data_IF_993853742368
#
_entry.id   IF_993853742368
#
_cell.length_a   1.000
_cell.length_b   1.000
_cell.length_c   1.000
_cell.angle_alpha   90.00
_cell.angle_beta   90.00
_cell.angle_gamma   90.00
#
_symmetry.space_group_name_H-M   'P 1'
#
loop_
_entity.id
_entity.type
_entity.pdbx_description
1 polymer ?
#
# COMPACT_ATOMS: atom_id res chain seq x y z
N UNK A 1 52.12 45.50 57.29
CA UNK A 1 51.09 45.57 55.96
C UNK A 1 51.64 45.10 54.98
N UNK A 2 51.10 43.89 54.00
CA UNK A 2 51.31 43.78 53.17
C UNK A 2 50.30 42.85 53.11
N UNK A 3 48.83 43.17 52.01
CA UNK A 3 47.86 42.46 51.60
C UNK A 3 48.24 41.94 50.18
N UNK A 4 48.02 40.37 50.15
CA UNK A 4 48.05 39.36 48.78
C UNK A 4 46.97 39.84 48.37
N UNK A 5 46.46 39.41 46.82
CA UNK A 5 45.42 39.51 45.96
C UNK A 5 44.32 38.95 46.02
N UNK A 6 42.86 38.73 45.75
CA UNK A 6 41.75 38.10 46.21
C UNK A 6 42.12 37.50 44.27
N UNK A 7 42.25 36.71 43.72
CA UNK A 7 42.06 35.56 42.48
C UNK A 7 40.01 35.41 42.06
N UNK A 8 39.67 36.23 41.34
CA UNK A 8 38.33 36.01 41.87
C UNK A 8 37.89 35.34 40.29
N UNK A 9 37.20 33.42 40.33
CA UNK A 9 37.10 32.94 39.46
C UNK A 9 35.62 33.35 38.71
N UNK A 10 35.52 33.69 37.62
CA UNK A 10 34.83 34.23 36.77
C UNK A 10 34.64 32.96 36.06
N UNK A 11 32.94 32.24 35.80
CA UNK A 11 32.71 31.30 35.08
C UNK A 11 31.75 31.27 33.67
N UNK A 12 32.71 31.17 32.59
CA UNK A 12 31.92 30.96 31.72
C UNK A 12 30.59 30.39 31.48
N UNK A 13 29.31 31.12 31.63
CA UNK A 13 28.24 30.61 31.06
C UNK A 13 28.75 30.50 29.29
N UNK A 14 28.58 29.18 29.22
CA UNK A 14 27.97 28.94 27.70
C UNK A 14 26.62 28.87 27.99
N UNK A 15 26.31 29.81 27.05
CA UNK A 15 24.59 30.08 26.81
C UNK A 15 24.47 28.68 25.58
N UNK A 16 24.20 27.61 25.73
CA UNK A 16 23.12 26.39 24.69
C UNK A 16 22.09 27.24 24.74
N UNK A 17 22.36 27.89 23.22
CA UNK A 17 20.96 28.37 22.52
C UNK A 17 20.33 27.25 21.83
N UNK A 18 19.27 26.99 22.92
CA UNK A 18 18.59 25.51 23.16
C UNK A 18 17.99 26.08 21.22
N UNK A 19 17.56 25.43 20.47
CA UNK A 19 16.42 25.64 19.31
C UNK A 19 15.21 25.21 19.85
N UNK A 20 14.19 26.28 20.62
CA UNK A 20 13.45 25.94 21.01
C UNK A 20 12.52 26.64 19.86
N UNK A 21 12.30 26.04 18.70
CA UNK A 21 10.97 26.11 17.99
C UNK A 21 9.66 26.91 18.56
N UNK A 22 9.65 28.43 18.15
CA UNK A 22 8.81 29.36 18.62
C UNK A 22 7.46 29.13 17.97
N UNK A 23 6.31 28.36 18.37
CA UNK A 23 5.06 27.52 17.97
C UNK A 23 4.11 29.06 17.20
N UNK A 24 4.29 30.46 17.73
CA UNK A 24 4.33 31.29 17.30
C UNK A 24 4.55 31.82 16.08
N UNK A 25 5.49 31.69 15.71
CA UNK A 25 5.89 32.13 13.96
C UNK A 25 6.26 30.64 13.18
N UNK A 26 5.46 29.78 13.61
CA UNK A 26 5.31 28.81 12.46
C UNK A 26 3.17 28.86 12.03
N UNK A 27 2.96 29.36 13.26
CA UNK A 27 1.38 29.48 13.23
C UNK A 27 0.99 31.09 12.22
N UNK A 28 2.17 31.92 12.22
CA UNK A 28 1.55 33.12 11.67
C UNK A 28 2.53 32.95 10.23
N UNK A 29 3.59 32.16 10.13
CA UNK A 29 3.74 31.61 8.57
C UNK A 29 2.66 30.38 7.63
N UNK A 30 2.10 29.93 8.58
CA UNK A 30 0.74 28.97 7.82
C UNK A 30 -0.23 30.19 7.59
N UNK A 31 -0.54 31.04 8.54
CA UNK A 31 -1.67 31.91 7.83
C UNK A 31 -1.17 32.85 7.09
N UNK A 32 -0.05 33.17 6.34
CA UNK A 32 0.63 33.77 4.97
C UNK A 32 0.41 32.88 4.45
N UNK A 33 0.77 31.51 4.30
CA UNK A 33 1.00 30.76 3.57
C UNK A 33 -0.16 30.13 2.61
N UNK A 34 -1.33 30.05 3.53
CA UNK A 34 -3.19 30.05 3.53
C UNK A 34 -3.67 31.23 2.41
N UNK A 35 -3.10 32.77 3.18
CA UNK A 35 -3.61 33.92 2.74
C UNK A 35 -3.57 33.43 0.89
N UNK A 36 -1.69 33.61 0.48
CA UNK A 36 -1.27 32.97 -0.55
C UNK A 36 -2.08 32.12 -1.84
N UNK A 37 -2.38 30.77 -0.68
CA UNK A 37 -3.48 29.78 -1.72
C UNK A 37 -4.76 30.53 -1.74
N UNK A 38 -5.49 31.17 -1.30
CA UNK A 38 -6.21 32.37 -1.51
C UNK A 38 -6.53 33.19 -2.42
N UNK A 39 -5.43 33.84 -2.81
CA UNK A 39 -5.06 34.95 -3.54
C UNK A 39 -4.85 34.41 -5.04
N UNK A 40 -4.13 32.94 -5.15
CA UNK A 40 -3.97 32.20 -6.32
C UNK A 40 -4.88 31.90 -6.35
N UNK A 41 -5.80 31.26 -6.27
CA UNK A 41 -7.10 30.36 -6.42
C UNK A 41 -8.24 31.56 -6.80
N UNK A 42 -8.01 32.86 -6.14
CA UNK A 42 -8.90 33.87 -6.88
C UNK A 42 -8.45 34.47 -8.34
N UNK A 43 -7.34 34.54 -8.70
CA UNK A 43 -6.44 34.27 -9.88
C UNK A 43 -6.67 33.42 -11.18
N UNK A 44 -7.24 32.06 -10.56
CA UNK A 44 -7.47 30.76 -11.32
C UNK A 44 -6.37 30.27 -11.21
N UNK A 45 -4.69 30.99 -10.44
CA UNK A 45 -3.62 29.52 -10.43
C UNK A 45 -4.20 28.68 -9.69
N UNK A 46 -5.03 27.41 -9.76
CA UNK A 46 -5.05 25.97 -9.24
C UNK A 46 -4.17 24.91 -9.13
N UNK A 47 -3.95 24.73 -8.22
CA UNK A 47 -2.42 24.35 -7.75
C UNK A 47 -2.42 22.85 -7.03
N UNK A 48 -2.82 21.28 -7.57
CA UNK A 48 -3.04 20.21 -6.58
C UNK A 48 -1.57 20.06 -6.35
N UNK A 49 -1.67 19.46 -5.39
CA UNK A 49 0.05 19.10 -4.52
C UNK A 49 -0.75 17.61 -4.02
N UNK A 50 0.50 16.93 -4.70
CA UNK A 50 0.09 15.00 -4.61
C UNK A 50 1.08 15.15 -3.53
N UNK A 51 0.43 14.90 -2.10
CA UNK A 51 1.31 14.37 -1.09
C UNK A 51 1.30 12.61 -1.26
N UNK A 52 2.60 11.98 -0.94
CA UNK A 52 3.26 10.93 -1.29
C UNK A 52 3.78 10.06 0.30
N UNK A 53 2.69 8.56 0.70
CA UNK A 53 3.35 8.48 1.50
C UNK A 53 2.78 6.70 2.26
N UNK A 54 3.35 6.15 3.05
CA UNK A 54 3.05 4.96 3.05
C UNK A 54 1.39 4.26 2.41
N UNK A 55 1.59 3.27 1.35
CA UNK A 55 0.58 2.96 0.50
C UNK A 55 0.65 3.05 -0.63
N UNK A 56 0.92 2.60 -1.85
CA UNK A 56 0.47 2.19 -2.80
C UNK A 56 -0.08 3.05 -4.33
N UNK A 57 -0.27 4.40 -3.60
CA UNK A 57 -1.55 4.97 -4.47
C UNK A 57 -0.88 5.96 -5.78
N UNK A 58 0.48 5.18 -6.39
CA UNK A 58 1.12 5.45 -7.41
C UNK A 58 0.40 5.58 -8.80
N UNK A 59 -0.50 4.64 -8.35
CA UNK A 59 -0.60 3.65 -9.39
C UNK A 59 -1.38 4.55 -10.66
N UNK A 60 -0.77 5.09 -12.00
CA UNK A 60 -1.59 6.10 -12.75
C UNK A 60 -1.23 7.19 -12.59
N UNK A 61 -0.08 7.45 -11.80
CA UNK A 61 -0.07 9.11 -11.32
C UNK A 61 0.33 9.87 -12.51
N UNK A 62 0.85 9.36 -13.87
CA UNK A 62 1.34 10.00 -14.89
C UNK A 62 -0.13 10.62 -15.27
N UNK A 63 -1.07 9.55 -15.83
CA UNK A 63 -2.34 10.02 -16.07
C UNK A 63 -3.01 10.84 -15.55
N UNK A 64 -2.97 10.80 -13.74
CA UNK A 64 -4.07 11.45 -13.03
C UNK A 64 -3.29 13.16 -13.22
N UNK A 65 -1.75 13.35 -13.52
CA UNK A 65 -1.44 14.41 -13.85
C UNK A 65 -1.63 15.08 -15.09
N UNK A 66 -1.82 14.24 -15.92
CA UNK A 66 -2.89 14.40 -17.90
C UNK A 66 -4.02 14.94 -17.13
N UNK A 67 -4.72 14.00 -16.25
CA UNK A 67 -6.53 14.60 -16.26
C UNK A 67 -6.71 16.11 -15.41
N UNK A 68 -5.78 16.04 -14.62
CA UNK A 68 -5.42 17.57 -14.19
C UNK A 68 -5.06 18.61 -14.93
N UNK A 69 -4.25 18.44 -15.79
CA UNK A 69 -3.91 19.63 -16.57
C UNK A 69 -5.17 20.10 -17.68
N UNK A 70 -5.73 18.52 -17.92
CA UNK A 70 -6.73 18.75 -18.82
C UNK A 70 -8.14 19.58 -18.44
N UNK A 71 -8.26 19.82 -16.75
CA UNK A 71 -8.81 20.39 -15.88
C UNK A 71 -7.97 21.75 -15.96
N UNK A 72 -7.40 22.34 -16.37
CA UNK A 72 -6.59 23.56 -15.76
C UNK A 72 -5.93 23.80 -14.58
N UNK A 73 -5.67 22.22 -14.09
CA UNK A 73 -5.18 22.41 -12.73
C UNK A 73 -4.03 21.97 -12.81
N UNK A 74 -3.10 22.83 -12.43
CA UNK A 74 -1.42 22.80 -12.52
C UNK A 74 -0.65 21.85 -11.26
N UNK A 75 0.21 20.66 -11.52
CA UNK A 75 0.60 20.38 -10.28
C UNK A 75 1.89 21.15 -9.66
N UNK A 76 1.99 20.66 -8.25
CA UNK A 76 3.62 20.85 -7.93
C UNK A 76 4.34 20.45 -8.77
N UNK A 77 5.82 20.64 -8.88
CA UNK A 77 6.68 20.18 -9.50
C UNK A 77 6.89 18.68 -9.58
N UNK A 78 6.88 18.13 -10.66
CA UNK A 78 7.24 16.77 -11.03
C UNK A 78 8.18 15.86 -9.75
N UNK A 79 7.67 15.47 -9.55
CA UNK A 79 8.53 14.71 -8.15
C UNK A 79 8.93 15.01 -6.74
N UNK A 80 8.43 16.44 -6.57
CA UNK A 80 7.91 17.36 -5.19
C UNK A 80 6.53 16.38 -4.59
N UNK A 81 6.15 15.03 -4.68
CA UNK A 81 5.54 14.48 -3.92
C UNK A 81 5.80 15.21 -2.59
N UNK A 82 5.33 15.21 -1.75
CA UNK A 82 5.74 15.77 -0.54
C UNK A 82 5.26 14.39 0.77
N UNK A 83 6.23 14.19 0.93
CA UNK A 83 6.23 12.90 2.31
C UNK A 83 4.91 13.20 2.99
N UNK A 84 3.97 12.35 3.05
CA UNK A 84 2.44 12.29 3.89
C UNK A 84 3.34 11.60 5.23
N UNK A 85 4.15 11.16 5.63
CA UNK A 85 4.22 10.52 7.05
C UNK A 85 4.42 12.14 7.85
N UNK A 86 3.21 11.83 8.56
CA UNK A 86 3.13 13.33 9.61
C UNK A 86 4.18 12.71 10.36
N UNK A 87 5.52 13.27 10.71
CA UNK A 87 5.63 13.29 11.96
C UNK A 87 4.35 13.91 12.64
N UNK A 88 3.72 13.15 14.09
CA UNK A 88 2.70 13.97 14.38
C UNK A 88 2.50 14.78 14.92
N UNK A 89 3.38 15.86 15.15
CA UNK A 89 3.21 16.66 16.07
C UNK A 89 3.52 18.52 15.26
N UNK A 90 3.59 18.72 13.85
CA UNK A 90 3.52 19.50 12.82
C UNK A 90 1.90 20.17 12.44
N UNK A 91 1.22 21.01 13.08
CA UNK A 91 -0.10 21.29 12.21
C UNK A 91 0.07 23.00 11.66
N UNK A 92 1.81 22.77 11.42
CA UNK A 92 1.68 24.22 10.48
C UNK A 92 2.34 23.80 9.28
N UNK A 93 2.60 22.37 8.93
CA UNK A 93 3.48 21.72 7.91
C UNK A 93 2.67 22.20 6.65
N UNK A 94 3.17 22.11 5.49
CA UNK A 94 2.48 22.41 4.16
C UNK A 94 0.84 23.25 4.11
N UNK A 95 1.19 23.96 4.45
CA UNK A 95 -0.33 24.95 4.93
C UNK A 95 -1.07 25.59 3.45
N UNK A 96 0.02 25.92 2.40
CA UNK A 96 -0.41 26.41 1.51
C UNK A 96 -0.73 25.38 0.68
N UNK A 97 -0.70 24.36 0.40
CA UNK A 97 -0.82 22.70 -0.11
C UNK A 97 -1.51 22.01 -0.17
N UNK A 98 -1.77 22.02 1.47
CA UNK A 98 -3.61 21.76 2.21
C UNK A 98 -4.80 22.54 2.30
N UNK A 99 -4.36 23.76 2.19
CA UNK A 99 -5.68 25.06 1.81
C UNK A 99 -6.13 24.76 0.35
N UNK A 100 -4.96 25.12 -0.54
CA UNK A 100 -4.82 25.11 -2.35
C UNK A 100 -5.78 23.98 -2.46
N UNK A 101 -5.50 22.77 -2.10
CA UNK A 101 -6.32 21.27 -2.20
C UNK A 101 -7.51 21.39 -2.22
N UNK A 102 -7.76 21.88 -0.65
CA UNK A 102 -9.60 21.63 -0.11
C UNK A 102 -10.22 23.42 -0.59
N UNK A 103 -9.04 24.32 -1.38
CA UNK A 103 -10.59 25.33 -2.40
C UNK A 103 -10.48 24.45 -2.95
N UNK A 104 -9.92 23.96 -4.21
CA UNK A 104 -9.72 23.10 -5.51
C UNK A 104 -11.10 22.02 -5.18
N UNK A 105 -11.19 21.07 -4.04
CA UNK A 105 -12.49 20.02 -4.06
C UNK A 105 -13.27 20.79 -4.03
N UNK A 106 -13.43 22.24 -2.89
CA UNK A 106 -14.48 23.01 -2.59
C UNK A 106 -15.31 23.45 -3.69
N UNK A 107 -14.19 23.65 -5.48
CA UNK A 107 -15.19 24.57 -6.11
C UNK A 107 -15.42 23.27 -7.19
N UNK A 108 -14.81 22.05 -7.35
CA UNK A 108 -15.14 21.03 -8.45
C UNK A 108 -15.70 20.30 -8.17
N UNK A 109 -16.14 20.12 -6.52
CA UNK A 109 -16.87 19.07 -5.27
C UNK A 109 -15.65 17.86 -5.20
N UNK A 110 -16.25 17.60 -3.95
CA UNK A 110 -15.53 16.19 -2.86
C UNK A 110 -14.98 15.07 -4.00
N UNK A 111 -15.39 15.15 -4.92
CA UNK A 111 -15.75 13.41 -5.69
C UNK A 111 -14.70 13.61 -6.70
N UNK A 112 -14.79 14.73 -7.26
CA UNK A 112 -13.26 15.43 -8.64
C UNK A 112 -12.29 14.78 -8.92
N UNK A 113 -11.69 15.48 -7.39
CA UNK A 113 -10.20 13.99 -7.49
C UNK A 113 -10.01 12.78 -7.33
N UNK A 114 -10.41 12.56 -6.79
CA UNK A 114 -11.25 10.87 -6.48
C UNK A 114 -11.57 10.33 -8.13
N UNK A 115 -12.27 11.26 -8.49
CA UNK A 115 -12.95 10.40 -10.04
C UNK A 115 -11.80 10.25 -10.87
N UNK A 116 -10.84 11.92 -11.11
CA UNK A 116 -9.93 11.83 -11.62
C UNK A 116 -8.79 10.60 -11.71
N UNK A 117 -8.31 10.20 -9.96
CA UNK A 117 -7.66 9.39 -9.54
C UNK A 117 -8.33 8.06 -10.20
N UNK A 118 -9.33 7.49 -9.88
CA UNK A 118 -10.22 6.01 -10.47
C UNK A 118 -10.04 6.29 -12.03
N UNK A 119 -9.90 7.12 -12.82
CA UNK A 119 -10.17 7.13 -14.32
C UNK A 119 -8.43 7.13 -14.73
N UNK A 120 -7.68 7.78 -14.28
CA UNK A 120 -6.29 7.72 -13.96
C UNK A 120 -6.12 6.00 -13.87
N UNK A 121 -6.29 5.22 -12.89
CA UNK A 121 -6.10 4.00 -12.70
C UNK A 121 -6.38 2.86 -13.61
N UNK A 122 -7.76 3.69 -14.25
CA UNK A 122 -8.33 2.89 -15.42
C UNK A 122 -7.54 2.74 -16.58
N UNK A 123 -7.12 3.84 -16.83
CA UNK A 123 -5.90 3.93 -17.99
C UNK A 123 -5.22 3.16 -18.14
N UNK A 124 -4.55 3.62 -16.98
CA UNK A 124 -2.96 3.10 -16.57
C UNK A 124 -3.02 1.14 -16.69
N UNK A 125 -3.92 0.70 -16.12
CA UNK A 125 -4.48 -0.68 -16.31
C UNK A 125 -4.47 -1.01 -17.39
N UNK A 126 -5.10 -0.28 -18.30
CA UNK A 126 -5.88 -0.49 -19.92
C UNK A 126 -4.64 -0.60 -20.75
N UNK A 127 -3.75 0.94 -20.62
CA UNK A 127 -2.37 0.84 -21.58
C UNK A 127 -1.24 -0.44 -20.89
N UNK A 128 -1.57 -0.80 -19.58
CA UNK A 128 -0.52 -2.07 -19.40
C UNK A 128 -1.11 -3.27 -19.35
N UNK A 129 -1.83 -3.94 -20.28
CA UNK A 129 -2.60 -5.07 -20.72
C UNK A 129 -1.79 -6.61 -20.36
N UNK A 130 -0.46 -6.62 -20.17
CA UNK A 130 0.07 -7.38 -20.09
C UNK A 130 1.52 -7.19 -18.29
N UNK A 131 1.20 -6.79 -17.44
CA UNK A 131 1.79 -5.95 -16.10
C UNK A 131 1.01 -7.32 -15.63
N UNK A 132 2.17 -8.18 -14.69
CA UNK A 132 1.25 -8.33 -13.56
C UNK A 132 1.57 -7.93 -11.87
N UNK A 133 0.47 -7.41 -11.52
CA UNK A 133 0.48 -6.67 -10.38
C UNK A 133 0.40 -7.26 -9.02
N UNK A 134 1.32 -7.05 -7.63
CA UNK A 134 1.16 -7.29 -6.84
C UNK A 134 -0.04 -6.93 -5.94
N UNK A 135 -0.85 -8.12 -4.79
CA UNK A 135 -1.71 -7.97 -3.93
C UNK A 135 -1.92 -6.34 -3.86
N UNK A 136 -0.78 -5.43 -3.14
CA UNK A 136 -1.17 -4.13 -2.79
C UNK A 136 -1.43 -3.18 -3.62
N UNK A 137 -1.60 -3.82 -4.64
CA UNK A 137 -1.38 -2.68 -6.40
C UNK A 137 -3.29 -2.84 -7.01
N UNK A 138 -3.79 -3.74 -6.45
CA UNK A 138 -5.24 -3.72 -6.81
C UNK A 138 -6.52 -3.59 -5.64
N UNK A 139 -7.19 -2.75 -6.33
CA UNK A 139 -8.67 -2.09 -5.06
C UNK A 139 -9.29 -3.46 -4.82
N UNK A 140 -9.12 -4.58 -5.67
CA UNK A 140 -9.86 -5.70 -5.06
C UNK A 140 -9.00 -7.04 -6.04
N UNK A 141 -8.53 -7.68 -4.50
CA UNK A 141 -7.48 -8.45 -4.79
C UNK A 141 -7.91 -9.68 -5.81
N UNK A 142 -7.04 -10.65 -6.33
CA UNK A 142 -7.59 -12.18 -6.43
C UNK A 142 -7.97 -13.05 -5.86
N UNK A 143 -9.07 -13.58 -5.92
CA UNK A 143 -9.58 -14.49 -4.82
C UNK A 143 -10.27 -15.71 -5.10
N UNK A 144 -10.48 -16.76 -4.20
CA UNK A 144 -11.09 -17.71 -4.34
C UNK A 144 -13.20 -17.17 -4.21
N UNK A 145 -13.62 -18.40 -5.24
CA UNK A 145 -14.86 -17.65 -5.88
C UNK A 145 -15.54 -17.48 -4.70
N UNK A 146 -15.91 -18.43 -3.44
CA UNK A 146 -16.42 -18.43 -1.80
C UNK A 146 -16.17 -18.01 -0.87
N UNK A 147 -14.62 -17.15 -1.18
CA UNK A 147 -14.67 -16.18 -0.14
C UNK A 147 -15.22 -14.71 -0.46
N UNK A 148 -15.41 -14.38 0.74
CA UNK A 148 -16.05 -12.81 0.95
C UNK A 148 -14.94 -11.58 0.89
N UNK A 149 -13.78 -12.36 1.34
CA UNK A 149 -12.85 -10.81 1.22
C UNK A 149 -11.62 -11.93 1.45
N UNK A 150 -10.78 -10.99 1.14
CA UNK A 150 -8.67 -11.81 0.89
C UNK A 150 -8.58 -12.36 2.17
N UNK A 151 -8.73 -12.09 3.60
CA UNK A 151 -8.31 -12.45 4.58
C UNK A 151 -9.44 -13.93 5.03
N UNK A 152 -10.39 -13.91 4.15
CA UNK A 152 -11.24 -15.40 5.16
C UNK A 152 -10.90 -16.49 3.37
N UNK A 153 -10.14 -15.66 2.46
CA UNK A 153 -10.15 -17.11 1.29
C UNK A 153 -9.02 -17.94 1.78
N UNK A 154 -8.09 -17.90 2.97
CA UNK A 154 -7.20 -18.97 3.23
C UNK A 154 -8.38 -20.20 3.79
N UNK A 155 -8.87 -19.91 5.15
CA UNK A 155 -10.18 -20.87 5.72
C UNK A 155 -11.06 -21.52 4.18
N UNK A 156 -11.48 -20.75 3.65
CA UNK A 156 -12.60 -21.09 2.67
C UNK A 156 -11.33 -22.49 1.74
N UNK A 157 -10.07 -21.95 1.17
CA UNK A 157 -9.29 -23.03 0.19
C UNK A 157 -9.02 -23.95 0.72
N UNK A 158 -8.61 -24.23 2.39
CA UNK A 158 -8.06 -25.21 3.12
C UNK A 158 -9.75 -25.81 3.57
N UNK A 159 -10.63 -25.49 3.89
CA UNK A 159 -12.58 -26.05 3.99
C UNK A 159 -12.41 -27.02 2.84
N UNK A 160 -12.58 -26.11 1.55
CA UNK A 160 -12.90 -26.88 0.10
C UNK A 160 -11.80 -27.91 -0.10
N UNK A 161 -10.91 -27.83 0.25
CA UNK A 161 -9.33 -28.72 -0.08
C UNK A 161 -9.68 -29.83 0.47
N UNK A 162 -9.68 -29.74 2.03
CA UNK A 162 -10.18 -31.45 2.53
C UNK A 162 -10.89 -32.03 2.52
N UNK A 163 -12.25 -31.15 2.36
CA UNK A 163 -13.48 -32.02 1.54
C UNK A 163 -13.34 -32.70 0.09
N UNK A 164 -12.23 -32.36 -0.30
CA UNK A 164 -11.64 -32.97 -1.72
C UNK A 164 -10.57 -33.98 -1.43
N UNK A 165 -9.93 -33.75 -0.74
CA UNK A 165 -8.70 -34.63 -0.55
C UNK A 165 -8.20 -34.77 1.31
N UNK A 166 -9.02 -35.44 1.65
CA UNK A 166 -8.76 -35.64 3.34
C UNK A 166 -7.41 -36.02 3.52
N UNK A 167 -6.86 -35.74 4.71
CA UNK A 167 -5.34 -35.98 5.25
C UNK A 167 -5.43 -37.80 4.93
N UNK A 168 -3.88 -38.26 4.56
CA UNK A 168 -4.11 -39.65 4.46
C UNK A 168 -4.11 -40.46 6.30
N UNK A 169 -4.41 -41.69 6.61
CA UNK A 169 -4.90 -42.14 7.40
C UNK A 169 -3.23 -42.55 8.32
N UNK A 170 -2.16 -42.47 7.24
CA UNK A 170 -0.77 -42.67 7.72
C UNK A 170 0.02 -41.36 8.09
N UNK A 171 -0.92 -39.78 8.10
CA UNK A 171 -0.05 -39.03 8.17
C UNK A 171 0.30 -38.67 9.92
N UNK A 172 1.70 -38.67 10.14
CA UNK A 172 1.98 -37.94 11.15
C UNK A 172 1.46 -36.54 11.49
N UNK A 173 0.70 -36.31 12.38
CA UNK A 173 0.62 -34.89 12.81
C UNK A 173 1.78 -34.12 13.49
N UNK A 174 1.65 -32.73 13.48
CA UNK A 174 2.23 -32.13 14.06
C UNK A 174 2.12 -31.99 16.02
N UNK A 175 3.83 -31.95 16.57
CA UNK A 175 3.77 -32.11 17.80
C UNK A 175 3.72 -31.25 18.43
N UNK A 176 3.99 -30.19 18.11
CA UNK A 176 3.70 -28.63 18.72
C UNK A 176 3.28 -27.36 17.44
N UNK A 177 2.77 -26.03 18.23
CA UNK A 177 2.35 -25.24 17.61
C UNK A 177 3.19 -24.77 16.87
N UNK A 178 4.82 -24.70 16.92
CA UNK A 178 6.01 -24.06 16.27
C UNK A 178 6.23 -24.39 15.18
N UNK A 179 5.85 -25.01 14.06
CA UNK A 179 6.01 -25.30 13.01
C UNK A 179 5.07 -26.03 11.94
N UNK A 180 4.73 -25.18 11.38
CA UNK A 180 3.50 -25.66 9.98
C UNK A 180 4.18 -26.66 9.43
N UNK A 181 3.52 -27.71 8.90
CA UNK A 181 3.52 -28.49 7.86
C UNK A 181 2.29 -27.98 6.31
N UNK A 182 2.81 -27.69 5.32
CA UNK A 182 1.82 -27.59 4.04
C UNK A 182 2.58 -27.70 3.19
N UNK A 183 1.59 -27.16 2.06
CA UNK A 183 1.76 -27.60 0.58
C UNK A 183 1.13 -26.15 -0.06
N UNK A 184 1.89 -25.41 -0.65
CA UNK A 184 1.92 -24.08 -0.86
C UNK A 184 1.96 -23.74 -2.50
N UNK A 185 1.12 -23.13 -3.19
CA UNK A 185 0.87 -23.55 -4.79
C UNK A 185 1.03 -21.46 -5.06
N UNK A 186 1.62 -21.23 -6.04
CA UNK A 186 1.86 -20.05 -6.66
C UNK A 186 1.66 -19.87 -8.27
N UNK A 187 1.22 -19.17 -8.68
CA UNK A 187 0.73 -19.01 -10.29
C UNK A 187 0.49 -17.26 -9.82
N UNK A 188 0.47 -17.08 -11.68
CA UNK A 188 -0.18 -16.30 -12.16
C UNK A 188 -1.88 -16.42 -12.56
N UNK A 189 -2.87 -15.60 -11.52
CA UNK A 189 -4.27 -15.65 -12.52
C UNK A 189 -4.05 -14.31 -13.41
N UNK A 190 -4.97 -14.90 -14.78
CA UNK A 190 -4.47 -13.80 -16.26
C UNK A 190 -6.00 -13.26 -15.80
N UNK A 191 -6.18 -12.35 -16.00
CA UNK A 191 -7.50 -11.40 -16.28
C UNK A 191 -8.75 -12.08 -17.14
N UNK A 192 -8.68 -13.21 -17.68
CA UNK A 192 -9.73 -13.64 -17.93
C UNK A 192 -9.98 -15.40 -17.39
N UNK A 193 -9.06 -15.04 -16.33
CA UNK A 193 -9.07 -16.68 -15.34
C UNK A 193 -8.24 -17.53 -15.71
N UNK A 194 -7.37 -17.55 -16.75
CA UNK A 194 -6.34 -18.86 -17.25
C UNK A 194 -5.22 -19.11 -15.82
N UNK A 195 -4.56 -19.78 -15.71
CA UNK A 195 -3.94 -19.77 -14.73
C UNK A 195 -2.76 -20.03 -15.46
N UNK A 196 -1.09 -19.21 -14.84
CA UNK A 196 0.37 -19.20 -15.67
C UNK A 196 1.35 -19.77 -14.35
N UNK A 197 2.34 -20.21 -15.11
CA UNK A 197 3.57 -20.13 -13.79
C UNK A 197 2.92 -20.89 -12.80
N UNK A 198 1.90 -21.92 -12.97
CA UNK A 198 1.63 -22.58 -11.36
C UNK A 198 2.91 -23.32 -10.85
N UNK A 199 3.82 -23.32 -9.68
CA UNK A 199 4.44 -24.06 -8.64
C UNK A 199 4.16 -24.69 -7.57
N UNK A 200 4.18 -25.75 -7.23
CA UNK A 200 3.31 -26.19 -6.20
C UNK A 200 4.67 -27.06 -5.55
N UNK A 201 5.02 -26.82 -4.31
CA UNK A 201 5.57 -27.30 -3.40
C UNK A 201 4.81 -27.82 -1.78
N UNK A 202 5.27 -28.75 -1.26
CA UNK A 202 4.94 -28.90 0.37
C UNK A 202 6.33 -29.08 0.91
N UNK A 203 6.06 -28.94 2.40
CA UNK A 203 7.34 -28.52 3.49
C UNK A 203 6.58 -29.69 4.58
N UNK A 204 7.39 -30.50 5.16
CA UNK A 204 6.54 -30.97 5.89
C UNK A 204 8.29 -30.91 7.37
N UNK A 205 7.45 -30.74 8.74
CA UNK A 205 8.02 -30.66 9.95
C UNK A 205 8.51 -32.16 10.13
N UNK A 206 8.37 -33.10 10.19
CA UNK A 206 8.08 -34.76 10.08
C UNK A 206 8.58 -35.01 8.79
N UNK A 207 10.00 -35.31 8.81
CA UNK A 207 10.55 -35.94 7.45
C UNK A 207 9.95 -36.97 7.03
N UNK A 208 9.43 -37.95 7.91
CA UNK A 208 8.82 -39.06 7.18
C UNK A 208 7.10 -38.75 6.48
N UNK A 209 6.81 -38.11 6.61
CA UNK A 209 5.47 -37.29 6.01
C UNK A 209 6.38 -36.98 4.04
N UNK A 210 7.36 -37.05 3.73
CA UNK A 210 7.75 -36.60 2.79
C UNK A 210 7.52 -37.84 1.33
N UNK A 211 7.16 -39.09 2.19
CA UNK A 211 6.36 -40.10 1.20
C UNK A 211 5.18 -39.55 0.48
N UNK A 212 4.28 -38.33 0.85
CA UNK A 212 2.92 -37.49 0.73
C UNK A 212 3.40 -36.67 -0.26
N UNK A 213 4.53 -36.51 -0.32
CA UNK A 213 5.30 -34.63 -1.17
C UNK A 213 4.56 -34.98 -2.71
N UNK A 214 4.65 -36.31 -3.53
CA UNK A 214 4.70 -35.99 -4.57
C UNK A 214 2.77 -36.27 -4.75
N UNK A 215 2.01 -37.02 -3.67
CA UNK A 215 0.54 -36.66 -3.64
C UNK A 215 -0.18 -35.50 -3.71
N UNK A 216 0.50 -34.98 -2.45
CA UNK A 216 -0.04 -33.12 -1.82
C UNK A 216 0.41 -32.67 -3.05
N UNK A 217 1.78 -32.32 -3.66
CA UNK A 217 1.50 -31.22 -4.95
C UNK A 217 0.78 -31.38 -5.77
N UNK A 218 0.42 -32.67 -6.01
CA UNK A 218 -0.40 -33.12 -6.81
C UNK A 218 -2.00 -33.02 -6.94
N UNK A 219 -2.51 -32.92 -5.79
CA UNK A 219 -3.56 -32.74 -5.35
C UNK A 219 -4.38 -31.14 -5.24
N UNK A 220 -2.88 -30.37 -4.90
CA UNK A 220 -3.10 -29.29 -4.83
C UNK A 220 -2.91 -28.09 -6.21
N UNK A 221 -2.18 -29.21 -6.73
CA UNK A 221 -2.23 -28.69 -8.55
C UNK A 221 -2.96 -28.78 -9.23
N UNK A 222 -4.00 -30.16 -8.96
CA UNK A 222 -5.28 -30.24 -9.48
C UNK A 222 -6.30 -29.63 -8.58
N UNK A 223 -6.46 -28.60 -7.71
CA UNK A 223 -7.41 -28.29 -6.91
C UNK A 223 -7.02 -26.99 -7.51
N UNK A 224 -6.11 -26.46 -7.69
CA UNK A 224 -6.17 -25.15 -8.28
C UNK A 224 -5.78 -24.60 -9.89
N UNK A 225 -5.78 -25.84 -10.54
CA UNK A 225 -6.09 -25.75 -11.90
C UNK A 225 -7.88 -26.00 -12.28
N UNK A 226 -8.54 -26.60 -11.14
CA UNK A 226 -9.97 -26.67 -11.48
C UNK A 226 -11.17 -25.71 -10.96
N UNK A 227 -10.51 -24.79 -10.32
CA UNK A 227 -10.80 -23.46 -9.49
C UNK A 227 -11.12 -22.39 -10.12
N UNK A 228 -12.37 -21.60 -10.38
CA UNK A 228 -12.85 -20.92 -10.33
C UNK A 228 -12.37 -19.32 -9.67
N UNK A 229 -10.95 -19.36 -9.88
CA UNK A 229 -10.38 -17.88 -9.39
C UNK A 229 -10.71 -16.84 -9.91
N UNK A 230 -11.56 -15.41 -9.30
CA UNK A 230 -11.72 -14.51 -9.42
C UNK A 230 -10.41 -13.60 -9.75
N UNK A 231 -10.45 -12.98 -10.92
CA UNK A 231 -9.34 -12.37 -11.18
C UNK A 231 -9.06 -10.69 -10.44
N UNK A 232 -7.84 -10.12 -10.20
CA UNK A 232 -7.89 -8.70 -9.55
C UNK A 232 -8.53 -7.98 -10.46
N UNK A 233 -8.38 -6.88 -9.92
CA UNK A 233 -9.19 -5.49 -10.39
C UNK A 233 -8.46 -4.15 -9.46
N UNK A 234 -8.25 -3.41 -10.68
CA UNK A 234 -7.70 -2.11 -10.90
C UNK A 234 -8.69 -1.11 -11.31
N UNK A 235 -9.36 -0.24 -10.38
CA UNK A 235 -10.55 0.33 -10.28
C UNK A 235 -11.74 -0.13 -11.53
N UNK A 236 -11.69 -1.26 -11.35
CA UNK A 236 -12.87 -2.52 -11.80
C UNK A 236 -12.33 -2.64 -13.42
N UNK A 237 -11.11 -2.76 -13.96
CA UNK A 237 -10.56 -3.20 -15.29
C UNK A 237 -9.66 -4.32 -14.42
N UNK A 238 -10.11 -5.71 -15.48
CA UNK A 238 -9.54 -6.71 -14.29
C UNK A 238 -8.28 -7.01 -15.25
N UNK A 239 -7.21 -7.60 -14.57
CA UNK A 239 -5.63 -7.34 -14.21
C UNK A 239 -4.71 -8.94 -13.92
N UNK A 240 -4.01 -9.08 -14.49
CA UNK A 240 -3.27 -10.03 -14.65
C UNK A 240 -2.48 -9.93 -13.03
N UNK A 241 -2.49 -10.95 -12.20
CA UNK A 241 -2.00 -10.85 -10.96
C UNK A 241 -1.21 -12.36 -10.44
N UNK A 242 -0.35 -11.80 -9.46
CA UNK A 242 0.16 -13.00 -8.44
C UNK A 242 -0.90 -13.39 -7.26
N UNK A 243 -0.82 -14.84 -7.49
CA UNK A 243 -1.95 -15.58 -6.34
C UNK A 243 -1.29 -16.69 -5.62
N UNK A 244 -1.75 -16.83 -4.19
CA UNK A 244 -0.92 -17.95 -3.75
C UNK A 244 -2.08 -18.93 -3.15
N UNK A 245 -2.31 -20.07 -2.91
CA UNK A 245 -3.24 -21.01 -2.45
C UNK A 245 -2.33 -21.86 -1.14
N UNK A 246 -2.65 -21.47 -0.25
CA UNK A 246 -1.82 -22.60 0.84
C UNK A 246 -2.63 -23.94 1.82
N UNK A 247 -2.21 -24.35 1.84
CA UNK A 247 -2.95 -25.47 2.95
C UNK A 247 -2.15 -26.02 3.96
N UNK A 248 -2.37 -25.62 5.14
CA UNK A 248 -2.00 -26.14 6.36
C UNK A 248 -2.33 -27.42 7.05
N UNK A 249 -1.45 -28.36 7.42
CA UNK A 249 -1.49 -29.42 7.67
C UNK A 249 -1.51 -29.32 9.31
N UNK A 250 -2.23 -30.27 10.08
CA UNK A 250 -2.20 -30.61 11.26
C UNK A 250 -1.57 -31.77 11.64
#
# INVERSE_FOLDING_TARGET
MKTKPFLLLLPLLFTILSCEQNKNSDEAACGHEKGQALNDFADGNYIWTIFSGFGDDYLGEEEFIELLHQNKIKTTEPGTSLSCIPLPDDPYKYCYEKEMNQLIENKFGKKFIPSLRHTAKQKFASEHPNEIFGYSQCDQTSRYPDAVSYNLQYDKIEEAYFKRYPLPQNYIKKKTEAFFSGTSATFILMKNGEIKDLSVESTFENKKNNIFEKQFNKQLKDFVLHTRWIPARISGVPVDSYMEANIGYD
#
